data_IF_993592960775
#
_entry.id   IF_993592960775
#
_cell.length_a   1.000
_cell.length_b   1.000
_cell.length_c   1.000
_cell.angle_alpha   90.00
_cell.angle_beta   90.00
_cell.angle_gamma   90.00
#
_symmetry.space_group_name_H-M   'P 1'
#
loop_
_entity.id
_entity.type
_entity.pdbx_description
1 polymer ?
#
# COMPACT_ATOMS: atom_id res chain seq x y z
N UNK A 1 -1.23 5.54 -45.51
CA UNK A 1 -2.20 5.07 -45.33
C UNK A 1 -3.02 4.17 -43.81
N UNK A 2 -3.17 4.11 -42.88
CA UNK A 2 -3.24 3.54 -41.59
C UNK A 2 -4.59 3.21 -41.54
N UNK A 3 -5.06 1.82 -41.12
CA UNK A 3 -6.22 1.12 -41.07
C UNK A 3 -6.02 0.98 -39.87
N UNK A 4 -7.88 1.03 -39.43
CA UNK A 4 -8.28 0.55 -38.10
C UNK A 4 -9.15 -0.19 -37.95
N UNK A 5 -9.45 -1.32 -37.16
CA UNK A 5 -10.30 -2.31 -36.98
C UNK A 5 -10.79 -2.34 -35.56
N UNK A 6 -12.29 -2.27 -35.62
CA UNK A 6 -12.69 -2.52 -34.34
C UNK A 6 -13.65 -3.71 -34.16
N UNK A 7 -13.56 -4.67 -32.79
CA UNK A 7 -14.29 -5.87 -33.02
C UNK A 7 -16.15 -5.16 -32.03
N UNK A 8 -16.82 -5.66 -32.82
CA UNK A 8 -17.95 -5.66 -32.21
C UNK A 8 -18.82 -6.96 -32.98
N UNK A 9 -18.97 -7.87 -31.35
CA UNK A 9 -20.11 -8.65 -31.56
C UNK A 9 -19.68 -9.72 -33.15
N UNK A 10 -18.96 -10.54 -32.82
CA UNK A 10 -18.45 -11.46 -33.82
C UNK A 10 -17.97 -10.87 -35.75
N UNK A 11 -17.37 -9.42 -35.93
CA UNK A 11 -17.08 -8.86 -37.35
C UNK A 11 -16.30 -7.86 -36.83
N UNK A 12 -15.05 -8.19 -37.90
CA UNK A 12 -14.24 -7.08 -37.09
C UNK A 12 -14.68 -5.85 -38.74
N UNK A 13 -14.64 -4.80 -38.05
CA UNK A 13 -15.16 -3.79 -39.25
C UNK A 13 -14.05 -2.53 -39.23
N UNK A 14 -13.43 -2.69 -40.99
CA UNK A 14 -12.52 -1.50 -41.44
C UNK A 14 -13.14 -0.11 -41.02
N UNK A 15 -12.59 0.71 -40.23
CA UNK A 15 -12.92 2.18 -40.20
C UNK A 15 -11.55 3.34 -40.97
N UNK A 16 -12.22 3.91 -42.27
CA UNK A 16 -11.43 4.83 -42.79
C UNK A 16 -11.05 5.82 -41.97
N UNK A 17 -9.86 5.68 -41.92
CA UNK A 17 -9.37 7.05 -41.10
C UNK A 17 -10.09 8.61 -41.42
N UNK A 18 -11.34 9.32 -41.05
CA UNK A 18 -11.80 10.12 -41.49
C UNK A 18 -11.20 11.67 -41.42
N UNK A 19 -10.31 11.70 -40.72
CA UNK A 19 -9.69 12.79 -40.32
C UNK A 19 -8.32 12.93 -39.73
N UNK A 20 -7.40 13.66 -39.98
CA UNK A 20 -5.78 13.61 -39.16
C UNK A 20 -5.71 15.23 -39.01
N UNK A 21 -5.65 15.35 -37.46
CA UNK A 21 -5.28 16.66 -37.15
C UNK A 21 -4.77 16.95 -36.28
N UNK A 22 -3.80 18.21 -36.88
CA UNK A 22 -2.28 18.61 -35.98
C UNK A 22 -2.76 19.30 -34.91
N UNK A 23 -2.34 18.74 -33.44
CA UNK A 23 -2.31 19.63 -32.51
C UNK A 23 -1.18 20.80 -32.55
N UNK A 24 -1.43 21.48 -31.62
CA UNK A 24 -0.85 22.34 -31.03
C UNK A 24 0.40 22.32 -30.86
N UNK A 25 1.05 21.16 -29.75
CA UNK A 25 2.07 20.82 -29.47
C UNK A 25 2.89 19.17 -30.55
N UNK A 26 2.47 19.75 -31.31
CA UNK A 26 3.20 19.03 -32.67
C UNK A 26 2.67 17.68 -32.86
N UNK A 27 2.20 17.20 -32.01
CA UNK A 27 1.24 15.61 -32.35
C UNK A 27 0.27 15.96 -33.23
N UNK A 28 0.16 14.37 -34.08
CA UNK A 28 -1.53 14.02 -35.20
C UNK A 28 -2.07 13.15 -34.29
N UNK A 29 -3.41 13.88 -34.32
CA UNK A 29 -4.62 12.90 -34.04
C UNK A 29 -5.69 12.36 -34.95
N UNK A 30 -5.87 11.43 -34.72
CA UNK A 30 -6.93 10.40 -35.34
C UNK A 30 -7.91 9.73 -34.87
N UNK A 31 -8.81 9.98 -35.14
CA UNK A 31 -10.12 9.85 -34.51
C UNK A 31 -10.40 8.23 -35.32
N UNK A 32 -10.58 7.07 -34.05
CA UNK A 32 -10.55 5.81 -34.65
C UNK A 32 -12.05 4.79 -34.37
N UNK A 33 -13.42 6.02 -34.12
CA UNK A 33 -14.43 5.45 -34.00
C UNK A 33 -15.22 6.25 -32.54
N UNK A 34 -16.34 5.99 -32.63
CA UNK A 34 -17.26 5.77 -31.47
C UNK A 34 -18.03 4.79 -31.00
N UNK A 35 -18.24 4.29 -29.93
CA UNK A 35 -18.53 2.92 -29.21
C UNK A 35 -19.13 3.29 -28.24
N UNK A 36 -20.70 2.48 -27.77
CA UNK A 36 -21.58 2.63 -26.85
C UNK A 36 -20.72 1.72 -25.69
N UNK A 37 -20.43 2.01 -24.47
CA UNK A 37 -20.05 0.92 -23.73
C UNK A 37 -21.59 0.92 -22.74
N UNK A 38 -21.55 -0.28 -23.20
CA UNK A 38 -22.91 -1.22 -22.16
C UNK A 38 -22.79 -1.78 -21.18
N UNK A 39 -21.42 -1.98 -20.70
CA UNK A 39 -21.11 -2.75 -19.79
C UNK A 39 -20.80 -2.02 -18.23
N UNK A 40 -21.00 -2.49 -17.06
CA UNK A 40 -20.74 -2.04 -15.84
C UNK A 40 -19.15 -2.24 -15.67
N UNK A 41 -18.79 -0.99 -14.87
CA UNK A 41 -17.30 -0.90 -14.25
C UNK A 41 -16.78 -2.57 -13.90
N UNK A 42 -15.92 -3.09 -13.97
CA UNK A 42 -15.37 -4.81 -14.03
C UNK A 42 -16.64 -6.25 -14.33
N UNK A 43 -16.93 -5.91 -15.51
CA UNK A 43 -16.95 -7.34 -16.02
C UNK A 43 -15.89 -7.78 -17.06
N UNK A 44 -15.28 -8.28 -16.73
CA UNK A 44 -13.74 -9.28 -17.46
C UNK A 44 -14.30 -9.98 -18.67
N UNK A 45 -15.81 -9.61 -19.63
CA UNK A 45 -16.50 -10.72 -20.24
C UNK A 45 -15.92 -9.39 -22.06
N UNK A 46 -16.01 -7.93 -21.58
CA UNK A 46 -16.25 -6.84 -22.97
C UNK A 46 -14.70 -6.32 -22.47
N UNK A 47 -13.86 -7.23 -23.50
CA UNK A 47 -12.04 -6.68 -24.07
C UNK A 47 -12.55 -5.86 -25.22
N UNK A 48 -12.11 -4.79 -25.24
CA UNK A 48 -11.68 -3.54 -26.39
C UNK A 48 -10.68 -3.91 -26.96
N UNK A 49 -10.40 -4.49 -28.15
CA UNK A 49 -9.33 -5.19 -29.42
C UNK A 49 -9.19 -4.00 -30.22
N UNK A 50 -8.09 -3.70 -30.68
CA UNK A 50 -7.72 -2.42 -31.20
C UNK A 50 -6.28 -2.89 -32.04
N UNK A 51 -6.63 -2.78 -33.78
CA UNK A 51 -5.03 -3.37 -34.50
C UNK A 51 -4.47 -2.41 -35.21
N UNK A 52 -3.90 -1.20 -35.49
CA UNK A 52 -2.95 -0.78 -36.15
C UNK A 52 -2.00 -1.86 -36.80
N UNK A 53 -2.40 -1.79 -38.67
CA UNK A 53 -1.34 -2.09 -39.36
C UNK A 53 -0.88 -1.82 -40.86
N UNK A 54 0.39 -1.78 -40.92
CA UNK A 54 0.97 -1.09 -41.96
C UNK A 54 0.04 -1.44 -43.46
N UNK A 55 -0.18 -0.29 -44.03
CA UNK A 55 -1.11 -0.99 -45.75
C UNK A 55 0.75 -1.27 -46.62
N UNK A 56 0.85 -2.81 -46.48
CA UNK A 56 2.28 -3.37 -47.62
C UNK A 56 1.83 -2.60 -49.20
N UNK A 57 2.82 -1.39 -48.94
CA UNK A 57 3.19 -0.89 -50.85
C UNK A 57 4.53 -1.22 -50.28
N UNK A 58 5.05 -0.74 -51.62
CA UNK A 58 6.02 -1.98 -52.19
C UNK A 58 7.74 -0.69 -51.84
N UNK A 59 7.28 0.14 -50.76
CA UNK A 59 8.34 1.00 -50.50
C UNK A 59 8.60 1.48 -48.80
N UNK A 60 9.98 1.23 -48.60
CA UNK A 60 10.06 1.05 -46.89
C UNK A 60 9.47 2.76 -46.45
N UNK A 61 9.04 2.78 -45.49
CA UNK A 61 8.56 4.41 -45.12
C UNK A 61 9.34 4.14 -43.95
N UNK A 62 10.01 4.86 -43.46
CA UNK A 62 10.79 5.10 -41.86
C UNK A 62 10.03 6.20 -41.22
N UNK A 63 9.96 5.88 -40.27
CA UNK A 63 9.92 6.54 -38.91
C UNK A 63 8.17 6.67 -38.33
N UNK A 64 7.57 6.44 -37.61
CA UNK A 64 6.15 6.62 -36.84
C UNK A 64 6.49 6.58 -35.77
N UNK A 65 6.13 7.08 -34.67
CA UNK A 65 6.05 6.94 -33.64
C UNK A 65 4.57 7.10 -32.34
N UNK A 66 4.30 6.24 -32.07
CA UNK A 66 2.83 6.39 -31.37
C UNK A 66 3.04 6.65 -30.10
N UNK A 67 2.54 8.16 -29.20
CA UNK A 67 2.41 8.95 -28.27
C UNK A 67 1.67 7.94 -27.49
N UNK A 68 0.38 7.14 -27.57
CA UNK A 68 -0.82 6.43 -27.17
C UNK A 68 -2.09 6.48 -27.75
N UNK A 69 -3.08 5.83 -26.92
CA UNK A 69 -4.03 5.48 -27.83
C UNK A 69 -5.08 6.36 -26.17
N UNK A 70 -5.97 7.56 -26.51
CA UNK A 70 -6.88 8.26 -25.83
C UNK A 70 -8.68 7.81 -25.84
N UNK A 71 -8.91 7.82 -24.46
CA UNK A 71 -10.45 7.57 -24.88
C UNK A 71 -11.21 8.55 -24.27
N UNK A 72 -12.27 9.15 -24.92
CA UNK A 72 -12.22 10.58 -24.59
C UNK A 72 -14.57 10.49 -24.38
N UNK A 73 -15.04 10.92 -23.18
CA UNK A 73 -16.56 10.93 -23.29
C UNK A 73 -16.32 11.71 -24.27
N UNK A 74 -17.74 11.33 -25.42
CA UNK A 74 -18.63 12.42 -26.41
C UNK A 74 -19.53 12.46 -25.84
N UNK A 75 -19.67 13.84 -25.45
CA UNK A 75 -20.98 14.80 -24.83
C UNK A 75 -21.55 14.95 -25.96
N UNK A 76 -23.25 14.08 -25.40
CA UNK A 76 -24.35 14.76 -26.26
C UNK A 76 -25.01 15.87 -25.30
N UNK A 77 -24.50 17.07 -26.22
CA UNK A 77 -25.80 18.13 -25.84
C UNK A 77 -27.45 18.02 -26.47
N UNK A 78 -28.05 17.60 -24.97
CA UNK A 78 -29.09 17.85 -25.74
C UNK A 78 -29.70 19.23 -26.64
N UNK A 79 -30.58 19.66 -26.93
CA UNK A 79 -30.89 20.01 -28.19
C UNK A 79 -30.88 21.33 -27.36
N UNK A 80 -30.64 22.27 -27.09
CA UNK A 80 -30.56 24.11 -26.58
C UNK A 80 -32.19 24.28 -26.95
N UNK A 81 -33.02 24.52 -25.72
CA UNK A 81 -34.28 24.50 -25.48
C UNK A 81 -34.78 24.40 -24.69
N UNK A 82 -34.40 25.06 -23.18
CA UNK A 82 -34.82 25.23 -22.44
C UNK A 82 -34.06 25.15 -21.21
N UNK A 83 -33.45 26.50 -20.56
CA UNK A 83 -32.93 26.24 -19.16
C UNK A 83 -32.70 27.86 -18.79
N UNK A 84 -33.88 28.42 -18.34
CA UNK A 84 -34.15 29.52 -17.52
C UNK A 84 -33.65 29.32 -16.33
N UNK A 85 -32.67 30.03 -15.86
CA UNK A 85 -32.55 30.36 -14.05
C UNK A 85 -32.98 29.36 -13.22
N UNK A 86 -32.84 28.26 -12.55
CA UNK A 86 -32.90 27.86 -11.36
C UNK A 86 -31.14 27.01 -10.75
N UNK A 87 -31.31 26.83 -9.88
CA UNK A 87 -30.15 26.10 -9.26
C UNK A 87 -30.26 24.99 -9.44
N UNK A 88 -29.80 24.35 -10.64
CA UNK A 88 -29.97 22.78 -10.88
C UNK A 88 -29.75 21.83 -9.45
N UNK A 89 -30.69 21.21 -9.66
CA UNK A 89 -29.55 20.37 -8.39
C UNK A 89 -28.40 19.35 -9.22
N UNK A 90 -27.73 18.93 -8.39
CA UNK A 90 -26.93 17.99 -8.71
C UNK A 90 -27.08 16.85 -9.64
N UNK A 91 -26.75 16.51 -10.49
CA UNK A 91 -27.67 15.17 -11.32
C UNK A 91 -27.16 14.09 -10.65
N UNK A 92 -26.40 13.86 -9.10
CA UNK A 92 -26.68 12.99 -7.95
C UNK A 92 -27.67 13.04 -7.20
N UNK A 93 -28.70 14.37 -6.82
CA UNK A 93 -29.34 14.14 -6.11
C UNK A 93 -30.76 14.01 -6.76
N UNK A 94 -30.57 13.52 -7.72
CA UNK A 94 -31.82 12.27 -8.42
C UNK A 94 -31.31 11.20 -8.50
N UNK A 95 -30.24 10.26 -7.73
CA UNK A 95 -30.14 9.24 -7.79
C UNK A 95 -30.51 8.43 -6.16
N UNK A 96 -31.02 7.31 -6.16
CA UNK A 96 -31.50 7.01 -4.96
C UNK A 96 -30.15 6.52 -4.02
N UNK A 97 -30.24 6.46 -2.73
CA UNK A 97 -29.16 6.44 -1.61
C UNK A 97 -28.13 5.04 -1.58
N UNK A 98 -29.60 4.45 -1.64
CA UNK A 98 -28.80 3.12 -2.01
C UNK A 98 -27.30 3.14 -3.71
N UNK A 99 -28.57 3.60 -4.70
CA UNK A 99 -27.00 3.58 -5.27
C UNK A 99 -25.83 4.35 -5.51
N UNK A 100 -26.07 5.62 -4.43
CA UNK A 100 -24.61 6.21 -4.31
C UNK A 100 -24.07 5.30 -3.57
N UNK A 101 -24.87 4.76 -2.34
CA UNK A 101 -23.60 3.98 -0.97
C UNK A 101 -22.94 2.35 -1.78
N UNK A 102 -23.92 2.07 -2.92
CA UNK A 102 -23.28 1.37 -3.62
C UNK A 102 -21.73 1.33 -4.46
N UNK A 103 -22.26 2.70 -4.89
CA UNK A 103 -21.14 3.40 -5.73
C UNK A 103 -19.61 3.84 -5.11
N UNK A 104 -20.09 4.50 -3.86
CA UNK A 104 -19.41 4.74 -2.44
C UNK A 104 -18.58 3.38 -1.96
N UNK A 105 -19.49 2.14 -1.79
CA UNK A 105 -19.00 0.92 -1.80
C UNK A 105 -17.59 0.44 -2.54
N UNK A 106 -17.14 0.84 -3.53
CA UNK A 106 -16.40 0.52 -4.55
C UNK A 106 -14.59 1.52 -4.41
N UNK A 107 -15.24 2.78 -3.43
CA UNK A 107 -13.87 4.09 -3.45
C UNK A 107 -13.07 3.34 -2.43
N UNK A 108 -12.48 4.36 -1.74
CA UNK A 108 -11.52 4.26 -0.59
C UNK A 108 -12.25 4.77 0.66
N UNK A 109 -12.28 4.38 1.94
CA UNK A 109 -12.88 4.91 3.01
C UNK A 109 -12.43 6.46 3.45
N UNK A 110 -10.80 6.92 2.73
CA UNK A 110 -10.93 8.45 2.72
C UNK A 110 -11.45 8.65 1.75
N UNK A 111 -11.95 8.22 0.65
CA UNK A 111 -12.77 8.97 -0.46
C UNK A 111 -14.45 8.96 -0.06
N UNK A 112 -14.62 8.05 0.80
CA UNK A 112 -16.18 7.88 1.31
C UNK A 112 -16.75 9.07 2.41
N UNK A 113 -15.37 9.42 3.41
CA UNK A 113 -15.58 10.45 4.30
C UNK A 113 -15.37 11.73 3.72
N UNK A 114 -14.99 11.93 2.45
CA UNK A 114 -14.64 13.09 1.07
C UNK A 114 -16.11 13.38 1.21
N UNK A 115 -16.63 12.13 0.59
CA UNK A 115 -17.92 12.09 -0.28
C UNK A 115 -19.17 12.68 0.47
N UNK A 116 -18.84 12.32 1.44
CA UNK A 116 -19.77 12.40 3.09
C UNK A 116 -20.35 14.12 3.13
N UNK A 117 -18.67 14.89 2.55
CA UNK A 117 -19.05 16.10 2.72
C UNK A 117 -19.55 17.00 1.87
N UNK A 118 -20.05 16.45 0.50
CA UNK A 118 -20.20 16.97 -0.34
C UNK A 118 -21.92 17.66 -0.28
N UNK A 119 -23.01 16.44 0.44
CA UNK A 119 -23.36 16.86 0.03
C UNK A 119 -24.51 16.10 1.16
N UNK A 120 -26.12 16.18 1.91
CA UNK A 120 -26.84 15.36 2.71
C UNK A 120 -26.96 14.54 2.54
N UNK A 121 -27.29 13.99 0.57
CA UNK A 121 -27.51 12.78 0.40
C UNK A 121 -26.28 11.65 0.33
N UNK A 122 -25.17 12.51 -0.45
CA UNK A 122 -23.70 11.64 0.05
C UNK A 122 -23.43 11.20 2.01
N UNK A 123 -24.00 12.32 2.61
CA UNK A 123 -23.51 12.04 4.25
C UNK A 123 -24.83 10.64 4.71
N UNK A 124 -25.65 10.81 4.02
CA UNK A 124 -26.70 9.66 4.61
C UNK A 124 -26.45 8.20 3.87
N UNK A 125 -25.93 8.37 2.58
CA UNK A 125 -25.32 7.39 2.07
C UNK A 125 -24.17 6.13 2.51
N UNK A 126 -23.36 7.45 3.15
CA UNK A 126 -22.12 6.94 3.27
C UNK A 126 -22.08 6.69 5.15
N UNK A 127 -23.11 6.57 5.66
CA UNK A 127 -23.70 6.17 6.84
C UNK A 127 -24.34 4.57 6.55
N UNK A 128 -24.73 4.21 5.39
CA UNK A 128 -24.97 2.66 5.08
C UNK A 128 -23.57 1.76 5.77
N UNK A 129 -24.48 0.70 6.17
CA UNK A 129 -23.77 -0.18 6.62
C UNK A 129 -23.23 -1.48 5.17
N UNK A 130 -23.70 -1.17 4.30
CA UNK A 130 -23.66 -1.65 2.97
C UNK A 130 -21.79 -1.31 2.00
N UNK A 131 -22.03 0.24 2.77
CA UNK A 131 -20.80 1.00 2.19
C UNK A 131 -19.42 0.08 3.20
N UNK A 132 -19.86 0.28 4.53
CA UNK A 132 -19.09 0.09 5.44
C UNK A 132 -18.64 -1.24 5.54
N UNK A 133 -19.52 -2.67 5.06
CA UNK A 133 -19.13 -3.72 4.98
C UNK A 133 -17.88 -4.30 4.18
N UNK A 134 -18.35 -3.58 2.53
CA UNK A 134 -16.78 -3.65 1.93
C UNK A 134 -15.48 -3.03 2.18
N UNK A 135 -15.69 -2.00 2.99
CA UNK A 135 -14.30 -2.01 3.70
C UNK A 135 -13.39 -2.70 4.74
N UNK A 136 -14.85 -3.37 4.86
CA UNK A 136 -13.92 -4.68 6.05
C UNK A 136 -13.41 -5.81 5.96
N UNK A 137 -12.21 -5.83 6.01
CA UNK A 137 -11.99 -7.78 5.69
C UNK A 137 -12.86 -8.68 5.71
N UNK A 138 -12.89 -9.39 4.46
CA UNK A 138 -13.93 -10.97 4.56
C UNK A 138 -13.62 -11.74 5.82
N UNK A 139 -13.21 -12.03 6.72
CA UNK A 139 -12.51 -12.59 7.37
C UNK A 139 -13.30 -12.05 9.18
N UNK A 140 -13.18 -10.63 9.01
CA UNK A 140 -13.87 -9.58 10.11
C UNK A 140 -14.35 -10.53 11.41
N UNK A 141 -15.68 -11.21 11.10
CA UNK A 141 -16.22 -11.47 11.85
C UNK A 141 -15.41 -12.79 12.45
N UNK A 142 -14.22 -13.01 12.46
CA UNK A 142 -13.23 -13.96 13.22
C UNK A 142 -12.39 -13.05 14.07
N UNK A 143 -12.40 -11.99 14.12
CA UNK A 143 -11.94 -10.70 14.71
C UNK A 143 -13.11 -9.98 15.32
N UNK A 144 -14.08 -10.40 15.57
CA UNK A 144 -14.98 -9.53 16.47
C UNK A 144 -15.19 -10.08 17.95
N UNK A 145 -15.20 -11.48 17.74
CA UNK A 145 -14.98 -11.84 19.48
C UNK A 145 -13.74 -11.72 20.55
N UNK A 146 -12.51 -10.70 19.58
CA UNK A 146 -11.59 -10.15 20.39
C UNK A 146 -12.12 -8.97 21.09
N UNK A 147 -12.89 -8.34 20.77
CA UNK A 147 -13.88 -6.72 21.30
C UNK A 147 -14.78 -7.37 22.57
N UNK A 148 -14.62 -6.98 23.43
CA UNK A 148 -15.01 -6.82 24.46
C UNK A 148 -16.92 -5.83 24.48
N UNK A 149 -16.94 -5.49 23.85
CA UNK A 149 -17.97 -4.38 23.30
C UNK A 149 -18.76 -4.51 21.90
N UNK A 150 -19.74 -3.99 22.32
CA UNK A 150 -21.15 -3.93 20.94
C UNK A 150 -20.58 -3.28 20.21
N UNK A 151 -20.54 -3.16 18.65
CA UNK A 151 -20.77 -1.91 17.89
C UNK A 151 -22.09 -1.35 17.13
N UNK A 152 -22.07 -0.59 17.21
CA UNK A 152 -23.20 0.13 16.70
C UNK A 152 -23.73 0.16 15.15
N UNK A 153 -22.66 -0.03 14.48
CA UNK A 153 -22.68 0.12 13.12
C UNK A 153 -20.88 -0.29 12.85
N UNK A 154 -21.38 -1.12 11.06
CA UNK A 154 -19.76 -1.12 10.66
C UNK A 154 -18.70 -0.13 10.26
N UNK A 155 -19.22 1.03 10.36
CA UNK A 155 -18.33 2.19 10.46
C UNK A 155 -17.27 2.19 11.86
N UNK A 156 -18.34 2.14 12.68
CA UNK A 156 -17.67 2.07 14.15
C UNK A 156 -16.98 1.11 14.25
N UNK A 157 -17.28 -0.60 14.27
CA UNK A 157 -16.26 -1.42 13.94
C UNK A 157 -15.10 -1.16 12.73
N UNK A 158 -15.03 -0.67 11.61
CA UNK A 158 -13.93 -0.25 10.92
C UNK A 158 -12.80 0.73 11.75
N UNK A 159 -13.50 1.73 12.19
CA UNK A 159 -12.50 2.56 13.26
C UNK A 159 -11.97 1.61 14.77
N UNK A 160 -12.67 1.44 15.14
CA UNK A 160 -12.49 0.28 15.91
C UNK A 160 -10.85 -0.48 15.49
N UNK A 161 -11.06 -0.91 14.28
CA UNK A 161 -10.20 -2.29 13.97
C UNK A 161 -8.97 -1.34 13.51
N UNK A 162 -8.74 0.12 12.95
CA UNK A 162 -8.20 0.86 13.02
C UNK A 162 -7.42 1.63 13.80
N UNK A 163 -7.47 1.91 15.24
CA UNK A 163 -7.19 2.33 16.48
C UNK A 163 -7.25 1.24 17.43
N UNK A 164 -7.53 0.38 17.39
CA UNK A 164 -7.39 -0.75 18.51
C UNK A 164 -6.55 -2.06 17.99
N UNK A 165 -5.06 -2.02 18.02
CA UNK A 165 -4.88 -3.68 16.88
C UNK A 165 -5.46 -4.60 17.63
N UNK A 166 -5.79 -5.92 16.94
CA UNK A 166 -6.22 -6.91 17.22
C UNK A 166 -5.48 -8.12 17.53
N UNK A 167 -5.04 -8.70 18.19
CA UNK A 167 -4.23 -10.34 18.38
C UNK A 167 -4.65 -11.66 17.51
N UNK A 168 -3.79 -11.93 16.61
CA UNK A 168 -3.98 -13.05 15.88
C UNK A 168 -3.15 -14.38 15.94
N UNK A 169 -3.50 -15.27 15.90
CA UNK A 169 -2.64 -16.28 16.07
C UNK A 169 -1.82 -16.64 16.98
N UNK A 170 -2.71 -16.55 18.43
CA UNK A 170 -1.99 -16.87 19.84
C UNK A 170 -1.20 -15.93 20.39
N UNK A 171 -1.62 -14.60 19.90
CA UNK A 171 -1.11 -13.67 20.07
C UNK A 171 0.48 -12.99 19.67
N UNK A 172 0.91 -13.78 18.57
CA UNK A 172 1.78 -14.28 17.90
C UNK A 172 1.81 -13.01 16.69
N UNK A 173 0.80 -12.42 16.49
CA UNK A 173 0.87 -11.48 15.34
C UNK A 173 -0.27 -10.41 15.72
N UNK A 174 -0.06 -9.13 15.78
CA UNK A 174 -1.10 -8.18 15.70
C UNK A 174 -1.55 -7.61 14.64
N UNK A 175 -2.81 -7.37 14.11
CA UNK A 175 -3.31 -6.85 12.99
C UNK A 175 -4.10 -5.66 13.49
N UNK A 176 -4.25 -4.81 12.17
CA UNK A 176 -5.53 -3.58 12.29
C UNK A 176 -5.59 -2.96 10.89
N UNK A 177 -6.81 -1.78 10.87
CA UNK A 177 -6.79 -1.12 9.33
C UNK A 177 -5.75 -0.07 9.04
N UNK A 178 -5.38 -0.03 8.04
CA UNK A 178 -4.78 1.33 7.58
C UNK A 178 -6.00 2.49 7.26
N UNK A 179 -6.15 3.85 8.28
CA UNK A 179 -7.71 4.17 8.03
C UNK A 179 -7.71 5.20 6.55
N UNK A 180 -6.60 5.16 5.88
CA UNK A 180 -7.08 6.19 4.50
C UNK A 180 -7.83 4.89 3.23
N UNK A 181 -7.26 3.71 3.68
CA UNK A 181 -7.38 2.33 2.31
C UNK A 181 -8.14 1.46 2.91
N UNK A 182 -8.21 1.11 3.96
CA UNK A 182 -8.45 0.08 4.62
C UNK A 182 -7.75 -1.12 4.22
N UNK A 183 -6.50 -1.06 4.04
CA UNK A 183 -5.52 -2.01 3.59
C UNK A 183 -5.16 -2.68 4.82
N UNK A 184 -4.61 -3.64 5.27
CA UNK A 184 -4.04 -5.28 6.29
C UNK A 184 -2.54 -3.89 6.54
N UNK A 185 -2.23 -3.62 7.86
CA UNK A 185 -1.35 -3.45 8.91
C UNK A 185 -1.67 -4.81 9.48
N UNK A 186 0.02 -5.41 9.71
CA UNK A 186 0.61 -6.17 10.92
C UNK A 186 1.85 -6.28 11.44
N UNK A 187 2.06 -6.75 12.42
CA UNK A 187 2.87 -6.62 13.33
C UNK A 187 3.20 -8.05 13.67
N UNK A 188 4.48 -8.63 13.68
CA UNK A 188 5.00 -9.83 13.78
C UNK A 188 5.91 -9.70 15.43
N UNK A 189 5.33 -11.00 15.80
CA UNK A 189 6.06 -11.06 17.29
C UNK A 189 7.55 -11.54 17.19
N UNK A 190 8.53 -11.28 17.48
CA UNK A 190 9.75 -12.27 17.71
C UNK A 190 9.90 -13.57 18.11
N UNK A 191 8.61 -13.38 18.33
CA UNK A 191 8.52 -15.26 19.20
C UNK A 191 8.04 -15.84 18.29
N UNK A 192 7.64 -15.68 17.07
CA UNK A 192 7.21 -16.97 16.51
C UNK A 192 8.76 -16.49 15.08
N UNK A 193 9.48 -15.65 15.20
CA UNK A 193 10.41 -15.26 14.22
C UNK A 193 12.04 -16.26 14.90
N UNK A 194 12.71 -16.16 13.50
CA UNK A 194 13.73 -16.91 13.52
C UNK A 194 15.26 -16.38 14.42
N UNK A 195 14.83 -16.06 15.72
CA UNK A 195 16.32 -15.09 15.96
C UNK A 195 17.71 -15.75 16.25
N UNK A 196 18.79 -15.60 15.78
CA UNK A 196 20.03 -16.79 16.44
C UNK A 196 20.27 -16.31 17.76
N UNK A 197 20.15 -17.76 17.63
CA UNK A 197 20.31 -17.65 19.88
C UNK A 197 19.06 -17.10 20.34
N UNK A 198 18.36 -17.02 19.95
CA UNK A 198 17.13 -16.97 20.92
C UNK A 198 16.35 -17.77 21.86
N UNK A 199 16.87 -19.07 21.74
CA UNK A 199 16.89 -19.83 22.97
C UNK A 199 17.57 -19.59 23.93
N UNK A 200 18.52 -19.05 23.35
CA UNK A 200 20.18 -19.05 24.58
C UNK A 200 20.02 -18.24 25.76
N UNK A 201 19.36 -18.12 26.70
CA UNK A 201 19.08 -16.87 27.73
C UNK A 201 20.24 -16.56 28.16
N UNK A 202 21.72 -16.67 27.54
CA UNK A 202 22.97 -15.78 27.73
C UNK A 202 22.83 -15.01 26.89
N UNK A 203 22.06 -14.91 26.03
CA UNK A 203 22.29 -13.98 24.54
C UNK A 203 21.08 -13.30 24.91
N UNK A 204 19.93 -13.67 24.96
CA UNK A 204 18.47 -13.30 24.51
C UNK A 204 18.06 -13.34 26.09
N UNK A 205 16.89 -12.63 26.39
CA UNK A 205 15.76 -12.49 27.30
C UNK A 205 14.43 -12.07 27.19
N UNK A 206 13.33 -13.14 27.24
CA UNK A 206 12.30 -12.78 26.99
C UNK A 206 11.39 -11.68 28.15
N UNK A 207 11.42 -10.95 27.99
CA UNK A 207 10.40 -9.76 28.71
C UNK A 207 8.85 -9.60 28.78
N UNK A 208 8.19 -9.05 29.55
CA UNK A 208 7.28 -8.22 29.77
C UNK A 208 6.77 -6.64 30.24
N UNK A 209 6.45 -6.04 28.73
CA UNK A 209 7.00 -4.55 29.06
C UNK A 209 5.08 -4.19 29.40
N UNK A 210 4.30 -3.22 30.45
CA UNK A 210 3.09 -2.79 29.55
C UNK A 210 2.83 -2.55 28.39
N UNK A 211 4.26 -1.68 27.65
CA UNK A 211 3.60 -0.61 26.89
C UNK A 211 3.60 -1.70 25.44
N UNK A 212 4.05 -2.83 25.86
CA UNK A 212 4.39 -3.75 24.16
C UNK A 212 3.10 -4.34 23.93
N UNK A 213 2.30 -4.48 22.96
CA UNK A 213 1.51 -5.41 21.76
C UNK A 213 1.63 -6.77 22.27
N UNK A 214 2.68 -7.19 22.37
CA UNK A 214 2.99 -8.81 22.71
C UNK A 214 3.33 -9.33 24.53
N UNK A 215 2.23 -10.33 24.51
CA UNK A 215 2.99 -10.83 26.32
C UNK A 215 4.44 -10.55 26.62
N UNK A 216 5.37 -11.07 25.55
CA UNK A 216 6.75 -11.52 25.26
C UNK A 216 7.39 -10.94 24.44
N UNK A 217 8.37 -9.86 24.87
CA UNK A 217 9.24 -9.18 23.45
C UNK A 217 10.78 -9.53 23.78
N UNK A 218 12.01 -9.55 22.84
CA UNK A 218 13.25 -9.97 22.94
C UNK A 218 13.80 -8.71 23.30
N UNK A 219 14.63 -9.42 24.32
CA UNK A 219 15.79 -7.81 24.95
C UNK A 219 17.36 -8.74 24.36
N UNK A 220 17.88 -7.68 23.83
CA UNK A 220 19.25 -8.50 23.37
C UNK A 220 20.29 -8.48 24.55
N UNK A 221 20.64 -9.70 25.57
CA UNK A 221 21.67 -9.45 26.84
C UNK A 221 23.05 -9.43 26.19
N UNK A 222 23.89 -10.01 25.00
CA UNK A 222 25.09 -9.61 24.93
C UNK A 222 25.47 -11.41 23.90
N UNK A 223 25.44 -10.06 22.66
CA UNK A 223 25.90 -11.44 21.30
C UNK A 223 27.08 -10.37 19.99
N UNK A 224 27.97 -11.01 20.09
CA UNK A 224 29.22 -10.72 19.18
C UNK A 224 28.25 -10.67 17.56
N UNK A 225 27.37 -11.57 17.34
CA UNK A 225 26.56 -11.54 15.77
C UNK A 225 25.16 -12.35 15.89
N UNK A 226 23.76 -11.66 15.24
CA UNK A 226 22.98 -12.36 15.50
C UNK A 226 22.10 -11.81 14.48
N UNK A 227 20.84 -12.52 13.40
CA UNK A 227 20.21 -12.80 12.54
C UNK A 227 18.64 -12.72 13.24
N UNK A 228 18.03 -11.72 13.41
CA UNK A 228 16.60 -11.74 13.25
C UNK A 228 15.69 -11.81 11.80
N UNK A 229 14.92 -12.86 11.08
CA UNK A 229 14.39 -13.19 10.36
C UNK A 229 13.61 -14.32 10.42
N UNK A 230 11.95 -14.58 9.88
CA UNK A 230 11.09 -15.26 9.62
C UNK A 230 10.58 -14.91 8.39
N UNK A 231 10.35 -15.65 7.65
CA UNK A 231 9.17 -15.31 6.68
C UNK A 231 7.19 -15.30 7.40
N UNK A 232 6.31 -14.31 6.90
CA UNK A 232 5.42 -15.01 7.24
C UNK A 232 4.39 -15.19 5.57
N UNK A 233 3.49 -15.66 5.45
CA UNK A 233 2.67 -16.01 4.16
C UNK A 233 2.14 -13.98 4.08
N UNK A 234 2.35 -14.00 2.30
CA UNK A 234 1.78 -13.22 2.06
C UNK A 234 0.03 -12.89 1.92
N UNK A 235 -0.61 -13.88 2.52
CA UNK A 235 -2.26 -14.10 2.87
C UNK A 235 -2.84 -13.25 3.40
N UNK A 236 -1.49 -12.75 4.38
CA UNK A 236 -2.29 -11.90 5.75
C UNK A 236 -2.12 -10.33 5.37
N UNK A 237 -1.65 -9.88 3.99
CA UNK A 237 -1.15 -8.98 3.71
C UNK A 237 -1.95 -8.58 2.39
N UNK A 238 -2.56 -7.07 2.47
CA UNK A 238 -3.88 -7.04 1.35
C UNK A 238 -3.21 -6.77 -0.32
N UNK A 239 -3.68 -7.85 -1.13
CA UNK A 239 -3.01 -8.12 -2.42
C UNK A 239 -2.66 -6.58 -2.84
N UNK A 240 -1.99 -6.75 -4.13
CA UNK A 240 -1.80 -5.33 -5.22
C UNK A 240 -1.77 -4.09 -4.49
N UNK A 241 -1.19 -4.19 -3.18
CA UNK A 241 -0.40 -3.07 -2.37
C UNK A 241 1.35 -3.26 -2.26
N UNK A 242 1.70 -1.94 -2.19
CA UNK A 242 2.96 -1.78 -1.74
C UNK A 242 3.22 -1.67 -0.68
N UNK A 243 4.27 -2.46 0.32
CA UNK A 243 4.44 -2.59 1.39
C UNK A 243 5.66 -1.67 2.00
N UNK A 244 5.68 -0.99 3.14
CA UNK A 244 6.78 -0.90 3.45
C UNK A 244 7.12 -1.46 5.15
N UNK A 245 8.13 -1.69 5.76
CA UNK A 245 8.31 -2.45 6.12
C UNK A 245 9.14 -1.85 7.70
N UNK A 246 8.49 -2.26 8.96
CA UNK A 246 9.77 -1.59 9.82
C UNK A 246 9.81 -2.96 10.95
N UNK A 247 11.02 -1.83 11.52
CA UNK A 247 11.12 -2.40 13.41
C UNK A 247 11.09 -1.60 14.09
N UNK A 248 10.62 -2.23 15.23
CA UNK A 248 9.53 -1.62 16.45
C UNK A 248 10.53 -1.78 17.76
N UNK A 249 11.52 -1.05 18.36
CA UNK A 249 12.28 -0.87 19.41
C UNK A 249 12.33 0.02 20.20
N UNK A 250 13.05 -0.33 21.44
CA UNK A 250 13.65 0.50 22.55
C UNK A 250 15.10 0.15 22.43
N UNK A 251 15.86 1.04 23.37
CA UNK A 251 16.90 1.00 23.53
C UNK A 251 17.32 0.89 25.16
N UNK A 252 18.38 0.33 25.49
CA UNK A 252 18.50 0.32 26.85
C UNK A 252 20.39 0.76 27.01
N UNK A 253 20.74 1.06 28.01
CA UNK A 253 22.37 1.50 28.77
C UNK A 253 22.87 2.00 27.07
N UNK A 254 22.54 2.63 26.40
CA UNK A 254 22.74 3.31 24.74
C UNK A 254 23.03 2.16 23.93
N UNK A 255 22.81 1.32 24.02
CA UNK A 255 22.75 0.07 23.04
C UNK A 255 24.26 -0.13 22.35
N UNK A 256 25.14 -0.78 23.55
CA UNK A 256 26.60 -0.26 22.77
C UNK A 256 27.13 -1.66 21.47
N UNK A 257 27.81 -0.84 21.25
CA UNK A 257 28.36 -1.52 19.61
C UNK A 257 27.21 -2.19 18.70
N UNK A 258 25.85 -1.24 18.67
CA UNK A 258 24.98 -1.41 18.14
C UNK A 258 23.97 -0.11 17.68
N UNK A 259 23.77 0.71 18.82
CA UNK A 259 23.75 2.03 18.55
C UNK A 259 23.96 3.04 17.44
N UNK A 260 25.39 3.12 17.21
CA UNK A 260 26.07 4.02 16.81
C UNK A 260 26.48 3.30 15.60
N UNK A 261 26.41 1.94 15.28
CA UNK A 261 27.12 1.21 14.42
C UNK A 261 25.80 1.30 13.08
N UNK A 262 25.75 1.16 11.48
CA UNK A 262 25.09 1.18 11.11
C UNK A 262 24.86 -0.52 10.72
N UNK A 263 23.77 -0.96 10.53
CA UNK A 263 23.27 -2.22 10.37
C UNK A 263 22.74 -2.96 9.43
N UNK A 264 23.18 -4.21 8.61
CA UNK A 264 22.67 -4.40 7.17
C UNK A 264 21.62 -4.88 7.26
N UNK A 265 20.30 -4.95 6.45
CA UNK A 265 19.09 -5.12 6.70
C UNK A 265 18.18 -5.03 5.70
N UNK A 266 17.85 -6.34 5.20
CA UNK A 266 16.96 -6.73 3.97
C UNK A 266 15.37 -7.00 3.98
N UNK A 267 14.63 -6.72 2.87
CA UNK A 267 13.40 -7.19 3.00
C UNK A 267 12.86 -7.47 1.74
N UNK A 268 12.00 -8.79 1.31
CA UNK A 268 12.25 -9.22 0.04
C UNK A 268 10.96 -10.27 0.28
N UNK A 269 10.00 -10.42 -0.85
CA UNK A 269 9.34 -11.70 -1.12
C UNK A 269 10.51 -13.03 -1.08
N UNK A 270 10.23 -14.14 -0.88
CA UNK A 270 11.32 -15.57 -1.32
C UNK A 270 10.74 -15.61 -2.72
N UNK A 271 12.33 -15.86 -3.12
CA UNK A 271 12.74 -16.10 -5.16
C UNK A 271 13.23 -14.76 -5.46
N UNK A 272 13.19 -13.44 -4.84
CA UNK A 272 13.11 -12.09 -5.57
C UNK A 272 14.46 -11.66 -4.81
N UNK A 273 15.11 -10.64 -5.26
CA UNK A 273 15.81 -10.15 -4.63
C UNK A 273 15.63 -9.41 -3.44
N UNK A 274 16.13 -9.56 -2.33
CA UNK A 274 15.59 -8.32 -1.15
C UNK A 274 16.04 -6.77 -1.43
N UNK A 275 15.17 -5.99 -1.07
CA UNK A 275 15.50 -4.73 -0.70
C UNK A 275 16.85 -4.75 0.39
N UNK A 276 18.10 -4.17 0.07
CA UNK A 276 18.30 -3.72 0.94
C UNK A 276 19.50 -2.89 1.67
N UNK A 277 19.58 -2.48 2.96
CA UNK A 277 18.97 -0.94 3.03
C UNK A 277 20.36 -0.92 4.57
N UNK A 278 20.98 0.39 5.02
CA UNK A 278 21.27 0.46 6.16
C UNK A 278 20.44 1.19 7.09
N UNK A 279 20.66 0.93 9.00
CA UNK A 279 20.00 1.42 9.62
C UNK A 279 20.51 1.52 10.97
N UNK A 280 20.49 2.71 11.53
CA UNK A 280 21.21 2.80 12.81
C UNK A 280 19.64 2.60 13.90
N UNK A 281 20.39 2.20 15.13
CA UNK A 281 19.06 2.13 16.71
C UNK A 281 19.60 3.44 17.03
N UNK A 282 20.32 3.92 16.84
CA UNK A 282 20.56 5.37 17.69
C UNK A 282 21.17 6.38 16.95
N UNK A 283 22.25 6.35 16.08
CA UNK A 283 22.85 6.64 15.30
C UNK A 283 23.98 8.10 15.80
N UNK A 284 24.75 8.24 15.20
CA UNK A 284 25.66 9.74 15.61
C UNK A 284 25.26 10.69 15.74
N UNK A 285 25.47 11.73 16.63
CA UNK A 285 25.20 12.91 16.81
C UNK A 285 25.19 13.69 15.22
N UNK A 286 23.85 14.29 14.93
CA UNK A 286 24.23 15.32 14.32
C UNK A 286 25.38 16.45 14.60
N UNK A 287 27.10 15.98 13.76
CA UNK A 287 27.52 17.35 14.17
C UNK A 287 27.15 18.19 13.53
N UNK A 288 26.89 19.42 13.78
CA UNK A 288 26.62 21.17 13.31
C UNK A 288 27.93 21.28 12.47
N UNK A 289 27.53 21.78 11.41
CA UNK A 289 28.14 22.40 10.24
C UNK A 289 29.59 23.00 10.69
N UNK A 290 30.33 21.33 10.80
CA UNK A 290 31.96 21.71 11.00
C UNK A 290 32.67 21.05 10.25
N UNK A 291 33.44 21.61 9.35
CA UNK A 291 34.65 20.89 8.31
C UNK A 291 35.20 19.83 8.35
N UNK A 292 34.25 18.95 7.92
CA UNK A 292 34.56 17.56 7.78
C UNK A 292 34.01 16.84 6.44
N UNK A 293 34.80 17.42 5.37
CA UNK A 293 34.00 17.15 4.15
C UNK A 293 34.04 15.61 3.31
N UNK A 294 34.32 14.70 4.52
CA UNK A 294 35.22 13.67 3.87
C UNK A 294 34.44 12.68 4.31
N UNK A 295 33.19 12.31 5.87
CA UNK A 295 32.24 11.27 6.34
C UNK A 295 30.79 11.75 5.62
N UNK A 296 30.50 13.39 5.17
CA UNK A 296 28.85 13.27 4.93
C UNK A 296 28.68 12.23 3.27
N UNK A 297 29.21 12.21 2.89
CA UNK A 297 28.82 11.33 1.58
C UNK A 297 28.42 10.24 2.17
N UNK A 298 28.98 9.27 2.76
CA UNK A 298 28.35 7.74 3.15
C UNK A 298 27.29 7.66 4.07
N UNK A 299 27.17 8.69 5.10
CA UNK A 299 26.03 8.73 5.61
C UNK A 299 24.47 9.04 5.11
N UNK A 300 24.51 9.24 3.64
CA UNK A 300 23.40 9.97 3.01
C UNK A 300 22.21 8.88 2.97
N UNK A 301 22.42 7.68 2.66
CA UNK A 301 21.73 6.27 2.23
C UNK A 301 21.83 5.18 3.69
N UNK A 302 21.72 5.50 4.72
CA UNK A 302 21.46 4.85 6.54
C UNK A 302 20.13 5.71 6.38
N UNK A 303 18.88 5.11 6.78
CA UNK A 303 18.30 5.03 7.68
C UNK A 303 18.01 5.58 9.17
N UNK A 304 17.81 6.71 9.94
CA UNK A 304 17.74 6.50 10.95
C UNK A 304 16.61 6.10 11.75
N UNK A 305 16.39 6.01 12.76
CA UNK A 305 14.98 5.79 13.73
C UNK A 305 14.51 6.63 13.69
N UNK A 306 13.10 6.99 14.17
CA UNK A 306 12.08 7.46 14.44
C UNK A 306 11.49 7.45 15.23
N UNK A 307 11.25 8.41 16.45
CA UNK A 307 10.58 8.29 17.73
C UNK A 307 9.11 8.41 17.34
N UNK A 308 8.50 7.17 17.89
CA UNK A 308 6.89 7.44 17.70
C UNK A 308 6.17 7.75 19.25
N UNK A 309 4.85 8.21 19.08
CA UNK A 309 3.97 8.93 20.21
C UNK A 309 4.18 8.11 21.30
N UNK A 310 3.71 6.73 21.17
CA UNK A 310 3.78 5.42 22.13
C UNK A 310 5.08 5.06 22.88
N UNK A 311 6.05 5.84 22.58
CA UNK A 311 7.15 5.73 22.90
C UNK A 311 8.19 4.40 22.88
N UNK A 312 7.68 4.33 21.23
CA UNK A 312 9.01 3.50 21.07
C UNK A 312 9.82 3.88 20.01
N UNK A 313 10.63 3.24 19.40
CA UNK A 313 11.23 3.82 18.29
C UNK A 313 11.30 2.95 16.66
N UNK A 314 11.21 3.70 15.96
CA UNK A 314 11.06 2.80 14.85
C UNK A 314 11.86 2.99 13.64
N UNK A 315 12.59 2.43 12.46
CA UNK A 315 13.39 2.22 11.32
C UNK A 315 12.53 1.30 9.95
N UNK A 316 12.71 2.29 9.36
CA UNK A 316 12.12 1.72 8.10
C UNK A 316 13.40 0.41 7.29
N UNK A 317 13.06 -0.71 7.34
CA UNK A 317 13.90 -1.73 6.54
C UNK A 317 13.92 -1.90 5.24
N UNK A 318 12.43 -2.24 4.31
CA UNK A 318 12.50 -1.79 2.80
C UNK A 318 10.85 -1.62 2.61
N UNK A 319 10.85 -2.05 0.91
CA UNK A 319 9.44 -1.87 1.03
C UNK A 319 9.50 -2.87 -0.32
N UNK A 320 8.74 -3.62 -0.55
CA UNK A 320 8.15 -4.69 -1.42
C UNK A 320 6.55 -4.34 -2.32
N UNK A 321 6.31 -4.98 -3.59
CA UNK A 321 5.09 -5.11 -3.55
C UNK A 321 4.24 -6.49 -4.06
N UNK A 322 3.14 -6.08 -2.91
CA UNK A 322 2.29 -7.56 -2.62
C UNK A 322 1.46 -7.60 -3.98
N UNK A 323 1.80 -8.93 -5.06
CA UNK A 323 0.76 -9.18 -6.25
C UNK A 323 -0.20 -9.68 -6.08
N UNK A 324 0.39 -10.99 -5.49
CA UNK A 324 -0.72 -12.18 -4.93
C UNK A 324 -1.01 -12.65 -3.90
N UNK A 325 -2.11 -13.44 -2.97
CA UNK A 325 -1.94 -13.84 -1.88
C UNK A 325 -1.32 -15.06 -1.59
N UNK A 326 -0.18 -15.37 -2.18
CA UNK A 326 0.30 -17.04 -2.67
C UNK A 326 1.43 -16.90 -2.32
N UNK A 327 2.23 -16.00 -2.33
CA UNK A 327 3.72 -15.98 -1.83
C UNK A 327 4.11 -16.12 -0.68
N UNK A 328 5.45 -16.64 -0.03
CA UNK A 328 5.72 -16.57 0.97
C UNK A 328 6.49 -14.86 0.76
N UNK A 329 6.58 -14.27 2.14
CA UNK A 329 8.08 -13.45 2.60
C UNK A 329 9.22 -14.24 2.93
N UNK A 330 9.88 -13.72 2.83
CA UNK A 330 11.24 -14.11 3.16
C UNK A 330 12.14 -12.85 3.23
N UNK A 331 12.52 -12.29 4.77
CA UNK A 331 12.97 -11.01 5.24
C UNK A 331 13.98 -11.38 6.33
N UNK A 332 15.49 -11.29 5.80
CA UNK A 332 16.42 -11.18 7.07
C UNK A 332 16.72 -9.63 7.41
N UNK A 333 16.27 -9.72 8.51
CA UNK A 333 15.96 -7.98 8.99
C UNK A 333 17.52 -7.45 9.76
N UNK A 334 18.11 -8.02 9.73
CA UNK A 334 19.37 -7.97 11.03
C UNK A 334 20.81 -8.89 10.78
N UNK A 335 21.57 -8.64 10.09
CA UNK A 335 23.00 -9.00 9.89
C UNK A 335 24.17 -8.53 10.41
N UNK A 336 24.86 -8.49 11.78
CA UNK A 336 25.41 -8.19 12.19
C UNK A 336 26.76 -8.44 12.20
N UNK A 337 27.55 -8.33 11.11
CA UNK A 337 28.85 -9.35 10.98
C UNK A 337 30.01 -8.96 12.06
N UNK A 338 29.82 -7.89 12.80
CA UNK A 338 30.87 -7.25 13.43
C UNK A 338 31.22 -8.03 14.76
N UNK A 339 32.57 -8.22 14.78
CA UNK A 339 32.76 -9.18 16.71
C UNK A 339 33.13 -8.43 17.64
N UNK A 340 32.52 -6.94 17.48
CA UNK A 340 32.28 -6.73 18.52
C UNK A 340 30.76 -7.16 19.49
N UNK A 341 30.89 -6.97 20.47
CA UNK A 341 29.77 -7.84 21.22
C UNK A 341 28.54 -6.96 21.67
N UNK A 342 27.80 -6.73 21.79
CA UNK A 342 26.44 -5.84 21.19
C UNK A 342 25.37 -6.05 22.61
N UNK A 343 24.07 -5.09 22.72
CA UNK A 343 23.46 -5.21 24.27
C UNK A 343 22.65 -3.86 23.94
N UNK A 344 21.47 -4.39 24.79
CA UNK A 344 20.73 -3.52 24.81
C UNK A 344 19.62 -3.07 24.01
N UNK A 345 18.81 -3.70 22.97
CA UNK A 345 18.34 -3.95 22.00
C UNK A 345 17.36 -4.38 22.33
N UNK A 346 15.54 -3.95 23.01
CA UNK A 346 14.36 -4.57 23.04
C UNK A 346 13.77 -4.16 22.26
N UNK A 347 12.93 -5.59 20.82
CA UNK A 347 12.69 -5.65 19.86
C UNK A 347 11.40 -5.91 20.41
N UNK A 348 9.74 -5.02 19.90
CA UNK A 348 8.60 -5.56 19.89
C UNK A 348 8.25 -6.48 18.66
N UNK A 349 8.69 -5.67 17.68
CA UNK A 349 8.34 -6.50 16.74
C UNK A 349 8.38 -6.25 15.17
N UNK A 350 7.49 -6.17 13.92
CA UNK A 350 8.27 -6.23 12.74
C UNK A 350 6.73 -5.65 12.32
N UNK A 351 6.85 -4.20 11.89
CA UNK A 351 5.07 -4.07 11.04
C UNK A 351 5.39 -3.98 9.17
N UNK A 352 4.46 -4.36 8.97
CA UNK A 352 4.14 -4.13 7.48
C UNK A 352 2.72 -3.16 7.62
N UNK A 353 3.43 -2.07 6.70
CA UNK A 353 2.56 -2.03 6.70
C UNK A 353 2.52 -0.64 5.25
N UNK A 354 1.06 -0.74 4.24
CA UNK A 354 0.88 -0.32 3.22
C UNK A 354 1.72 1.35 3.15
N UNK A 355 2.23 1.49 2.03
CA UNK A 355 3.40 2.36 1.37
C UNK A 355 2.46 3.69 1.47
N UNK A 356 2.75 5.03 2.03
CA UNK A 356 1.88 5.77 1.03
C UNK A 356 2.53 6.49 0.12
N UNK A 357 1.29 6.21 -1.14
CA UNK A 357 1.86 6.92 -2.10
C UNK A 357 2.43 8.30 -2.28
N UNK A 358 3.61 8.12 -2.65
CA UNK A 358 4.79 9.97 -2.31
C UNK A 358 4.00 10.87 -3.69
#
# INVERSE_FOLDING_TARGET
MLNAMCYKGAKWERLELTKLEKREDGWVEAKFGEFLNDGGFMDDRDEIWFRISEIKYSYWTPGFIIQGIEFRPVKKIPDAGDLMHATMPSPFDSLPVDCISTIISFTSPRDACVAASVSKTFESAVKSDTVWEKFLPSEYSSLIPQYSRVFLSKKELYFALCDDPVLIEDGKKSFWLEKASGKRCIMLSLKESSITWGDTPQYWRWISIPESRFEKIAELLNVCWFNIGDGMHTRYLSPRTHYSVYIVFKTKNGCPNLGDSPVDVGVGLVGQEPSQKLIYFIGPPRRGRGRGRRRETETRDVTRPEAREDGWMEAELGEFYNDSCCDDISFSIIKTNTPHWKSGLIVQGIEFRPAKIR
#
